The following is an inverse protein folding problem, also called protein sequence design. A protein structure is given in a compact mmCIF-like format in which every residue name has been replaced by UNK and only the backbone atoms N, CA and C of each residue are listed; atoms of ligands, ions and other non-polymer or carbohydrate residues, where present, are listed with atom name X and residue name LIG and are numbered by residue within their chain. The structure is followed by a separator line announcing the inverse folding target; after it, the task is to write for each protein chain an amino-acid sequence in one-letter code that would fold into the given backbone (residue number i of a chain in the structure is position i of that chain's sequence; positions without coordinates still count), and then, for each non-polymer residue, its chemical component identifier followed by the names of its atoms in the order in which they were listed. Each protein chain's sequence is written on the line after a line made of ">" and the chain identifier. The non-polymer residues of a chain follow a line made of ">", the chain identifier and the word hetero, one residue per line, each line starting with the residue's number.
data_IF_048884035392
#
_entry.id   IF_048884035392
#
_cell.length_a   1.000
_cell.length_b   1.000
_cell.length_c   1.000
_cell.angle_alpha   90.00
_cell.angle_beta   90.00
_cell.angle_gamma   90.00
#
_symmetry.space_group_name_H-M   'P 1'
#
loop_
_entity.id
_entity.type
_entity.pdbx_description
1 polymer ?
#
# COMPACT_ATOMS: atom_id res chain seq x y z
N UNK A 1 -20.40 -13.96 -2.64
CA UNK A 1 -20.40 -13.72 -1.61
C UNK A 1 -19.00 -13.23 -0.74
N UNK A 2 -18.30 -14.17 0.37
CA UNK A 2 -17.49 -13.89 1.01
C UNK A 2 -15.81 -13.25 0.41
N UNK A 3 -16.08 -13.31 -0.92
CA UNK A 3 -14.88 -12.83 -1.38
C UNK A 3 -15.17 -11.40 -1.91
N UNK A 4 -16.02 -10.80 -2.02
CA UNK A 4 -17.10 -9.36 -2.31
C UNK A 4 -16.31 -8.07 -1.23
N UNK A 5 -16.90 -8.71 0.06
CA UNK A 5 -16.67 -8.18 1.40
C UNK A 5 -15.20 -8.59 2.38
N UNK A 6 -15.01 -7.65 2.95
CA UNK A 6 -13.88 -8.15 4.15
C UNK A 6 -14.14 -7.08 5.01
N UNK A 7 -14.41 -8.13 6.73
CA UNK A 7 -14.58 -7.49 7.72
C UNK A 7 -13.61 -6.46 8.40
N UNK A 8 -13.54 -5.50 8.86
CA UNK A 8 -13.12 -4.66 8.84
C UNK A 8 -12.45 -4.01 10.42
N UNK A 9 -11.71 -3.67 11.51
CA UNK A 9 -11.22 -3.51 12.44
C UNK A 9 -11.99 -1.62 13.15
N UNK A 10 -12.37 -1.21 12.07
CA UNK A 10 -13.03 0.06 12.02
C UNK A 10 -13.95 0.57 13.30
N UNK A 11 -13.67 1.18 14.30
CA UNK A 11 -14.98 1.64 15.40
C UNK A 11 -15.79 1.66 15.17
N UNK A 12 -16.89 1.35 16.01
CA UNK A 12 -18.25 1.27 15.89
C UNK A 12 -19.32 0.64 14.43
N UNK A 13 -18.27 -0.71 14.60
CA UNK A 13 -18.83 -1.46 13.80
C UNK A 13 -19.79 -2.93 13.92
N UNK A 14 -19.92 -3.62 13.49
CA UNK A 14 -18.78 -4.17 12.23
C UNK A 14 -18.92 -3.55 11.01
N UNK A 15 -18.02 -3.00 10.46
CA UNK A 15 -17.68 -2.61 8.55
C UNK A 15 -17.01 -3.63 7.99
N UNK A 16 -17.42 -3.51 6.89
CA UNK A 16 -17.55 -4.32 6.10
C UNK A 16 -16.47 -3.26 4.12
N UNK A 17 -15.31 -3.71 4.15
CA UNK A 17 -14.98 -3.14 3.18
C UNK A 17 -15.16 -3.47 1.81
N UNK A 18 -15.10 -2.79 0.71
CA UNK A 18 -16.05 -2.93 -0.15
C UNK A 18 -14.46 -4.20 -1.19
N UNK A 19 -14.49 -5.25 -1.57
CA UNK A 19 -13.17 -5.55 -1.66
C UNK A 19 -13.57 -6.13 -3.70
N UNK A 20 -14.21 -6.95 -3.78
CA UNK A 20 -15.03 -7.07 -5.21
C UNK A 20 -16.15 -6.32 -5.60
N UNK A 21 -17.32 -6.13 -4.85
CA UNK A 21 -18.27 -4.97 -4.90
C UNK A 21 -17.89 -3.76 -5.04
N UNK A 22 -18.80 -2.85 -5.61
CA UNK A 22 -18.57 -1.72 -5.47
C UNK A 22 -19.29 -0.95 -4.49
N UNK A 23 -18.65 0.29 -4.50
CA UNK A 23 -19.34 1.18 -2.82
C UNK A 23 -20.28 1.86 -3.72
N UNK A 24 -21.24 1.69 -2.49
CA UNK A 24 -22.92 2.31 -3.20
C UNK A 24 -22.96 4.04 -3.63
N UNK A 25 -21.96 4.72 -2.86
CA UNK A 25 -21.78 6.30 -3.04
C UNK A 25 -20.93 6.42 -4.31
N UNK A 26 -19.64 5.73 -4.65
CA UNK A 26 -18.75 6.40 -5.57
C UNK A 26 -18.25 4.89 -6.83
N UNK A 27 -18.88 4.19 -6.48
CA UNK A 27 -18.76 3.37 -7.75
C UNK A 27 -17.68 2.31 -7.93
N UNK A 28 -16.77 2.57 -6.88
CA UNK A 28 -15.14 2.00 -6.81
C UNK A 28 -14.86 1.05 -5.26
N UNK A 29 -14.37 -0.48 -5.98
CA UNK A 29 -14.19 -0.76 -5.00
C UNK A 29 -12.78 -0.32 -3.90
N UNK A 30 -12.49 -1.19 -3.30
CA UNK A 30 -11.36 -0.73 -1.69
C UNK A 30 -12.00 0.52 -1.61
N UNK A 31 -10.66 0.38 0.34
CA UNK A 31 -11.22 1.73 1.11
C UNK A 31 -12.28 1.87 1.15
N UNK A 32 -13.63 2.01 0.55
CA UNK A 32 -14.61 2.17 1.38
C UNK A 32 -15.50 1.07 1.93
N UNK A 33 -16.09 1.54 2.88
CA UNK A 33 -17.00 0.56 3.58
C UNK A 33 -18.25 0.27 3.92
N UNK A 34 -19.52 -0.53 4.08
CA UNK A 34 -20.56 -0.81 4.91
C UNK A 34 -20.82 -1.05 6.16
N UNK A 35 -21.54 -0.71 6.67
CA UNK A 35 -22.17 -1.58 8.18
C UNK A 35 -23.00 -2.50 7.74
N UNK A 36 -22.57 -3.63 8.74
CA UNK A 36 -23.81 -4.63 8.75
C UNK A 36 -25.16 -4.52 8.59
N UNK A 37 -25.59 -2.91 8.86
CA UNK A 37 -27.03 -2.62 8.71
C UNK A 37 -27.45 -2.20 7.28
N UNK A 38 -26.50 -2.65 6.62
CA UNK A 38 -26.82 -2.17 4.80
C UNK A 38 -27.28 -0.98 4.27
N UNK A 39 -27.32 0.39 5.69
CA UNK A 39 -27.96 1.72 5.69
C UNK A 39 -26.43 2.47 5.12
N UNK A 40 -25.78 2.56 6.38
CA UNK A 40 -24.35 3.18 6.62
C UNK A 40 -23.11 2.76 5.32
N UNK A 41 -22.58 3.54 4.79
CA UNK A 41 -21.57 3.82 4.11
C UNK A 41 -20.87 4.71 4.09
N UNK A 42 -19.67 4.62 4.61
CA UNK A 42 -17.88 5.50 4.57
C UNK A 42 -17.52 5.17 3.90
N UNK A 43 -17.27 6.38 2.75
CA UNK A 43 -16.76 6.92 1.59
C UNK A 43 -15.56 7.64 2.02
N UNK A 44 -14.18 7.17 1.15
CA UNK A 44 -13.18 7.75 1.01
C UNK A 44 -13.21 8.70 -0.73
N UNK A 45 -14.04 8.46 -1.09
CA UNK A 45 -13.70 9.11 -2.41
C UNK A 45 -15.17 10.60 -2.44
N UNK A 46 -16.19 10.46 -2.16
CA UNK A 46 -17.58 11.29 -2.20
C UNK A 46 -17.18 11.71 -1.04
N UNK A 47 -17.24 13.33 -0.64
CA UNK A 47 -17.16 13.89 0.50
C UNK A 47 -19.49 13.86 0.42
N UNK A 48 -19.36 14.17 2.37
CA UNK A 48 -20.52 14.34 3.04
C UNK A 48 -20.36 15.42 4.10
N UNK A 49 -21.44 15.72 4.84
CA UNK A 49 -21.30 16.30 5.66
C UNK A 49 -20.53 16.03 6.92
N UNK A 50 -20.47 14.57 7.04
CA UNK A 50 -20.20 13.88 8.42
C UNK A 50 -19.02 13.04 7.83
N UNK A 51 -17.98 13.90 8.28
CA UNK A 51 -16.15 13.56 8.22
C UNK A 51 -16.33 12.44 8.80
N UNK A 52 -15.46 11.11 8.73
CA UNK A 52 -15.43 10.02 9.56
C UNK A 52 -14.00 9.93 9.87
N UNK A 53 -12.99 9.14 10.47
CA UNK A 53 -11.85 8.80 11.09
C UNK A 53 -11.07 10.09 10.29
N UNK A 54 -11.16 11.22 10.57
CA UNK A 54 -10.01 12.04 10.00
C UNK A 54 -8.77 11.95 9.92
N UNK A 55 -8.24 11.72 10.84
CA UNK A 55 -6.91 11.55 11.25
C UNK A 55 -6.42 10.25 11.16
N UNK A 56 -7.17 9.23 10.52
CA UNK A 56 -6.18 8.01 9.99
C UNK A 56 -6.21 7.67 8.64
N UNK A 57 -5.18 7.13 7.77
CA UNK A 57 -4.63 6.59 7.08
C UNK A 57 -5.50 7.02 6.01
N UNK A 58 -6.92 6.47 5.75
CA UNK A 58 -7.74 6.16 5.26
C UNK A 58 -9.05 7.46 5.80
N UNK A 59 -9.34 8.28 5.67
CA UNK A 59 -10.43 9.39 6.11
C UNK A 59 -11.47 9.27 5.20
N UNK A 60 -12.93 9.39 5.34
CA UNK A 60 -13.83 9.09 4.82
C UNK A 60 -14.95 10.21 5.29
N UNK A 61 -15.93 9.54 4.51
CA UNK A 61 -17.12 10.87 4.67
C UNK A 61 -18.19 9.42 4.87
N UNK A 62 -19.38 10.00 6.38
CA UNK A 62 -20.31 8.90 6.10
C UNK A 62 -21.64 9.12 5.79
N UNK A 63 -22.24 8.22 5.01
CA UNK A 63 -23.38 8.20 4.12
C UNK A 63 -24.22 7.58 4.38
N UNK A 64 -25.82 8.09 3.98
CA UNK A 64 -26.96 6.99 4.42
C UNK A 64 -27.77 6.39 2.97
N UNK A 65 -27.98 5.71 3.00
CA UNK A 65 -28.55 4.95 1.95
C UNK A 65 -29.73 5.45 1.25
N UNK A 66 -30.52 5.24 2.83
CA UNK A 66 -32.08 5.64 3.23
C UNK A 66 -33.08 5.25 2.18
N UNK A 67 -32.99 3.69 2.34
CA UNK A 67 -33.72 2.78 1.56
C UNK A 67 -33.90 3.08 -0.02
N UNK A 68 -32.85 3.45 -0.73
CA UNK A 68 -32.58 3.39 -2.22
C UNK A 68 -32.35 1.37 -2.12
N UNK A 69 -32.81 1.15 -3.50
CA UNK A 69 -32.75 -0.39 -4.01
C UNK A 69 -31.02 -0.94 -3.89
N UNK A 70 -30.84 -1.01 -2.94
CA UNK A 70 -29.39 -1.85 -2.79
C UNK A 70 -29.66 -3.21 -2.74
N UNK A 71 -29.10 -4.22 -2.90
CA UNK A 71 -29.20 -5.29 -2.43
C UNK A 71 -29.13 -5.39 -0.57
N UNK A 72 -29.86 -6.54 0.06
CA UNK A 72 -29.79 -6.68 1.40
C UNK A 72 -28.29 -8.07 1.13
N UNK A 73 -27.11 -7.38 2.08
CA UNK A 73 -26.20 -8.10 2.07
C UNK A 73 -25.86 -9.12 2.91
N UNK A 74 -25.84 -10.17 3.08
CA UNK A 74 -25.96 -11.59 4.27
C UNK A 74 -24.48 -10.98 4.27
N UNK A 75 -23.87 -10.97 5.46
CA UNK A 75 -22.63 -11.13 6.60
C UNK A 75 -22.62 -12.20 6.94
N UNK A 76 -23.07 -12.78 7.42
CA UNK A 76 -23.39 -14.15 8.26
C UNK A 76 -21.92 -15.03 7.90
N UNK A 77 -21.64 -15.24 6.55
CA UNK A 77 -20.81 -15.83 6.17
C UNK A 77 -19.57 -15.75 5.44
N UNK A 78 -19.06 -14.12 6.60
CA UNK A 78 -18.07 -13.63 6.09
C UNK A 78 -17.13 -14.02 7.63
N UNK A 79 -16.25 -14.56 8.13
CA UNK A 79 -15.32 -14.79 8.96
C UNK A 79 -15.28 -13.57 10.48
N UNK A 80 -16.04 -13.95 11.54
CA UNK A 80 -15.68 -13.23 12.78
C UNK A 80 -14.03 -13.44 13.54
N UNK A 81 -12.89 -13.25 12.44
CA UNK A 81 -11.39 -13.46 13.24
C UNK A 81 -10.94 -12.38 14.03
N UNK A 82 -10.96 -12.29 15.39
CA UNK A 82 -10.78 -11.08 16.33
C UNK A 82 -9.08 -10.77 15.93
N UNK A 83 -9.32 -9.11 15.63
CA UNK A 83 -7.94 -8.71 15.46
C UNK A 83 -7.07 -8.46 16.78
N UNK A 84 -6.37 -8.50 16.15
CA UNK A 84 -4.99 -9.06 16.91
C UNK A 84 -3.99 -7.45 16.97
N UNK A 85 -3.89 -6.51 18.03
CA UNK A 85 -3.19 -5.46 18.05
C UNK A 85 -1.78 -6.05 17.43
N UNK A 86 -0.99 -5.02 17.02
CA UNK A 86 0.41 -4.76 16.74
C UNK A 86 0.91 -4.96 17.49
N UNK A 87 2.19 -6.23 17.87
CA UNK A 87 3.20 -5.88 18.63
C UNK A 87 3.96 -4.28 18.46
N UNK A 88 4.90 -4.11 19.28
CA UNK A 88 5.08 -2.79 19.86
C UNK A 88 6.86 -2.71 18.62
N UNK A 89 6.97 -1.48 18.03
CA UNK A 89 8.05 -1.64 17.29
C UNK A 89 9.66 -2.07 17.78
N UNK A 90 10.08 -2.52 19.16
CA UNK A 90 11.12 -3.44 19.05
C UNK A 90 10.89 -4.30 19.40
N UNK A 91 9.77 -5.51 19.32
CA UNK A 91 9.27 -6.63 18.85
C UNK A 91 9.79 -7.07 17.72
N UNK A 92 8.27 -6.29 16.89
CA UNK A 92 8.52 -6.29 15.28
C UNK A 92 9.91 -6.06 14.82
N UNK A 93 10.79 -5.06 15.28
CA UNK A 93 12.09 -5.16 14.64
C UNK A 93 12.85 -6.35 14.74
N UNK A 94 13.12 -7.09 16.37
CA UNK A 94 13.25 -7.95 16.60
C UNK A 94 12.84 -9.63 16.05
N UNK A 95 11.43 -9.81 15.19
CA UNK A 95 11.56 -10.76 14.55
C UNK A 95 11.15 -10.66 13.19
N UNK A 96 11.50 -9.27 12.49
CA UNK A 96 11.59 -9.15 11.40
C UNK A 96 13.05 -9.01 10.88
N UNK A 97 13.97 -8.53 11.60
CA UNK A 97 14.87 -9.06 11.56
C UNK A 97 15.86 -10.37 11.22
N UNK A 98 14.86 -11.38 12.42
CA UNK A 98 15.41 -12.70 12.84
C UNK A 98 14.63 -13.02 11.26
N UNK A 99 13.77 -13.07 10.40
CA UNK A 99 13.04 -13.16 9.43
C UNK A 99 14.13 -12.59 8.11
N UNK A 100 14.22 -11.42 7.77
CA UNK A 100 15.34 -11.21 7.02
C UNK A 100 16.86 -12.32 6.96
N UNK A 101 17.08 -12.34 7.69
CA UNK A 101 17.96 -12.94 8.43
C UNK A 101 17.89 -15.00 7.76
N UNK A 102 16.51 -15.21 7.75
CA UNK A 102 16.14 -16.43 7.13
C UNK A 102 15.94 -16.52 6.04
N UNK A 103 16.04 -15.01 5.42
CA UNK A 103 15.54 -15.01 3.75
C UNK A 103 16.80 -14.99 2.38
N UNK A 104 16.84 -15.38 1.67
CA UNK A 104 17.52 -14.64 0.83
C UNK A 104 16.79 -13.44 -0.68
N UNK A 105 17.66 -12.92 -0.99
CA UNK A 105 17.08 -12.38 -2.69
C UNK A 105 17.59 -13.06 -3.65
N UNK A 106 16.81 -13.35 -4.01
CA UNK A 106 16.93 -14.17 -5.81
C UNK A 106 17.31 -13.58 -6.57
N UNK A 107 18.11 -14.48 -7.19
CA UNK A 107 18.91 -13.94 -8.78
C UNK A 107 18.17 -13.19 -9.77
N UNK A 108 17.12 -13.50 -9.80
CA UNK A 108 15.58 -12.57 -10.72
C UNK A 108 15.94 -11.00 -9.71
N UNK A 109 15.21 -11.31 -8.75
CA UNK A 109 15.37 -9.96 -7.76
C UNK A 109 16.25 -9.23 -7.50
N UNK A 110 17.45 -10.02 -7.62
CA UNK A 110 18.76 -8.77 -7.78
C UNK A 110 19.05 -8.60 -8.98
N UNK A 111 18.86 -9.04 -10.26
CA UNK A 111 18.78 -8.39 -11.43
C UNK A 111 17.75 -7.40 -11.83
N UNK A 112 16.42 -7.36 -11.05
CA UNK A 112 15.26 -6.38 -11.12
C UNK A 112 16.62 -4.99 -10.23
N UNK A 113 16.44 -5.26 -9.06
CA UNK A 113 16.88 -4.20 -8.33
C UNK A 113 18.33 -3.39 -8.58
N UNK A 114 19.14 -4.60 -9.66
CA UNK A 114 20.41 -3.55 -10.13
C UNK A 114 20.29 -3.47 -11.64
N UNK A 115 19.08 -3.96 -12.48
CA UNK A 115 18.47 -3.30 -14.06
C UNK A 115 18.47 -1.57 -13.73
N UNK A 116 18.13 -1.22 -15.28
CA UNK A 116 18.52 0.21 -15.82
C UNK A 116 17.44 1.12 -14.72
N UNK A 117 15.93 0.12 -14.67
CA UNK A 117 15.18 1.32 -13.66
C UNK A 117 15.52 1.67 -12.25
N UNK A 118 16.07 0.80 -11.67
CA UNK A 118 16.43 0.60 -10.10
C UNK A 118 18.13 1.46 -9.85
N UNK A 119 19.14 0.65 -10.45
CA UNK A 119 20.00 1.05 -10.52
C UNK A 119 20.84 1.10 -9.22
N UNK A 120 20.20 0.43 -8.63
CA UNK A 120 21.02 -0.06 -6.71
C UNK A 120 21.98 -1.08 -7.13
N UNK A 121 22.87 -0.49 -6.16
CA UNK A 121 24.25 -1.35 -5.91
C UNK A 121 24.02 -2.63 -5.03
N UNK A 122 24.63 -3.68 -4.86
CA UNK A 122 24.85 -4.49 -4.41
C UNK A 122 24.63 -4.68 -2.82
N UNK A 123 25.42 -3.74 -2.27
CA UNK A 123 25.77 -2.93 -0.89
C UNK A 123 24.64 -2.28 -0.73
N UNK A 124 23.97 -1.42 -1.49
CA UNK A 124 22.79 -0.59 -1.30
C UNK A 124 21.43 -1.64 -1.11
N UNK A 125 21.56 -2.53 -1.80
CA UNK A 125 20.46 -3.99 -1.37
C UNK A 125 20.40 -4.61 -0.36
N UNK A 126 21.63 -4.72 0.60
CA UNK A 126 22.05 -5.68 1.38
C UNK A 126 21.98 -4.51 2.63
N UNK A 127 22.15 -3.27 2.63
CA UNK A 127 21.79 -2.16 3.38
C UNK A 127 20.27 -1.98 3.68
N UNK A 128 19.48 -2.01 2.29
CA UNK A 128 18.50 -1.60 2.73
C UNK A 128 17.87 -3.31 3.07
N UNK A 129 18.48 -4.43 3.08
CA UNK A 129 17.49 -5.70 3.41
C UNK A 129 16.34 -6.21 2.54
N UNK A 130 16.08 -5.88 1.68
CA UNK A 130 15.25 -6.20 0.55
C UNK A 130 15.79 -8.03 0.71
N UNK A 131 14.22 -8.89 0.25
CA UNK A 131 14.36 -10.43 0.25
C UNK A 131 13.07 -10.89 -0.16
N UNK A 132 12.79 -12.00 -0.68
CA UNK A 132 11.87 -12.60 -2.05
C UNK A 132 11.37 -13.01 -0.62
N UNK A 133 10.13 -13.09 -1.18
CA UNK A 133 9.08 -14.20 -0.12
C UNK A 133 9.67 -15.47 -0.54
N UNK A 134 9.92 -16.26 0.79
CA UNK A 134 9.81 -17.84 0.48
C UNK A 134 8.79 -19.08 -0.25
N UNK A 135 9.50 -19.49 -1.16
CA UNK A 135 8.32 -20.37 -2.05
C UNK A 135 7.51 -21.59 -0.84
N UNK A 136 8.36 -21.84 0.65
CA UNK A 136 7.95 -22.64 1.44
C UNK A 136 7.81 -22.01 2.69
N UNK A 137 6.47 -21.02 2.98
CA UNK A 137 7.04 -20.08 4.14
C UNK A 137 6.48 -20.37 5.59
N UNK A 138 5.89 -21.77 5.66
CA UNK A 138 6.12 -22.37 6.99
C UNK A 138 7.52 -23.14 7.34
N UNK A 139 8.36 -23.32 6.18
CA UNK A 139 9.74 -23.90 7.14
C UNK A 139 10.92 -22.61 7.18
N UNK A 140 10.43 -21.60 6.46
CA UNK A 140 11.10 -20.26 7.05
C UNK A 140 10.23 -19.78 8.20
N UNK A 141 9.13 -19.73 8.81
CA UNK A 141 8.82 -19.26 10.23
C UNK A 141 9.54 -20.63 11.37
N UNK A 142 9.37 -21.42 11.01
CA UNK A 142 10.58 -23.06 11.84
C UNK A 142 11.74 -22.57 12.07
N UNK A 143 12.61 -21.78 11.01
CA UNK A 143 13.70 -21.37 11.07
C UNK A 143 13.41 -20.12 12.06
N UNK A 144 13.05 -19.13 11.79
CA UNK A 144 12.48 -18.02 12.68
C UNK A 144 12.21 -17.83 13.91
N UNK A 145 11.38 -19.23 14.49
CA UNK A 145 11.24 -19.27 15.34
C UNK A 145 12.17 -20.11 16.38
N UNK A 146 13.38 -21.02 15.72
CA UNK A 146 14.73 -21.72 16.24
C UNK A 146 15.24 -20.61 16.85
N UNK A 147 15.58 -19.72 15.56
CA UNK A 147 16.46 -18.70 15.56
C UNK A 147 16.41 -17.53 16.75
N UNK A 148 14.88 -17.30 16.99
CA UNK A 148 14.25 -16.56 18.30
C UNK A 148 14.05 -17.32 19.52
N UNK A 149 13.99 -18.81 19.73
CA UNK A 149 13.76 -18.99 20.79
C UNK A 149 12.10 -19.19 21.11
N UNK A 150 11.52 -18.81 20.56
CA UNK A 150 9.84 -17.76 20.28
C UNK A 150 9.51 -18.42 19.37
N UNK A 151 8.20 -18.78 19.48
CA UNK A 151 7.16 -19.00 18.13
C UNK A 151 5.44 -17.98 18.41
N UNK A 152 5.82 -16.76 19.46
CA UNK A 152 4.41 -15.90 19.74
C UNK A 152 4.66 -15.15 18.54
N UNK A 153 4.19 -15.15 17.48
CA UNK A 153 4.12 -14.36 16.47
C UNK A 153 2.84 -13.68 16.09
N UNK A 154 1.74 -13.71 17.30
CA UNK A 154 0.24 -12.74 17.20
C UNK A 154 0.87 -11.59 17.95
N UNK A 155 0.25 -10.53 16.69
CA UNK A 155 0.95 -8.97 16.39
C UNK A 155 1.68 -9.13 15.67
N UNK A 156 2.18 -9.80 14.92
CA UNK A 156 3.40 -9.58 13.77
C UNK A 156 2.07 -9.66 12.47
N UNK A 157 2.04 -8.50 11.87
CA UNK A 157 2.59 -8.46 10.46
C UNK A 157 2.32 -9.65 9.13
N UNK A 158 1.79 -10.40 8.49
CA UNK A 158 1.99 -11.57 7.96
C UNK A 158 2.28 -12.39 7.97
N UNK A 159 2.24 -13.05 9.64
CA UNK A 159 2.10 -14.04 10.28
C UNK A 159 1.13 -14.64 10.87
N UNK A 160 0.91 -15.93 10.62
CA UNK A 160 -0.80 -16.50 10.98
C UNK A 160 -0.65 -17.99 11.17
N UNK A 161 -1.64 -18.57 11.84
CA UNK A 161 -1.64 -19.98 11.87
C UNK A 161 -2.82 -20.19 10.81
N UNK A 162 -2.66 -21.34 10.16
CA UNK A 162 -3.00 -22.59 8.87
C UNK A 162 -3.26 -23.56 9.15
N UNK A 163 -5.09 -23.88 8.79
CA UNK A 163 -5.24 -25.75 8.77
C UNK A 163 -4.49 -26.22 7.63
N UNK A 164 -3.62 -27.27 8.09
CA UNK A 164 -3.01 -28.55 7.09
C UNK A 164 -3.64 -29.75 7.68
N UNK A 165 -2.76 -30.41 6.75
CA UNK A 165 -3.21 -31.93 6.76
C UNK A 165 -2.93 -32.76 8.24
N UNK A 166 -2.14 -32.06 8.91
CA UNK A 166 -1.46 -32.90 10.23
C UNK A 166 -1.88 -31.98 11.17
N UNK A 167 -2.61 -30.97 11.06
CA UNK A 167 -2.62 -30.46 12.43
C UNK A 167 -2.61 -28.94 12.01
N UNK A 168 -2.70 -27.49 12.71
CA UNK A 168 -2.42 -26.27 12.42
C UNK A 168 -1.02 -25.97 12.41
N UNK A 169 -0.65 -25.16 11.77
CA UNK A 169 0.66 -24.42 11.51
C UNK A 169 0.89 -23.43 11.60
N UNK A 170 2.00 -22.68 11.90
CA UNK A 170 2.58 -21.04 11.65
C UNK A 170 3.15 -20.94 10.35
N UNK A 171 2.72 -20.14 9.62
CA UNK A 171 3.13 -19.87 8.49
C UNK A 171 3.17 -18.32 7.65
N UNK A 172 3.20 -18.00 6.84
CA UNK A 172 3.64 -16.34 6.17
C UNK A 172 2.27 -16.16 5.30
N UNK A 173 1.82 -15.14 5.09
CA UNK A 173 0.74 -14.74 4.28
C UNK A 173 1.15 -13.62 3.37
N UNK A 174 1.22 -14.48 2.22
CA UNK A 174 2.22 -14.00 0.43
C UNK A 174 2.21 -14.88 -1.03
N UNK A 175 2.33 -13.93 -1.75
CA UNK A 175 2.80 -14.80 -2.82
C UNK A 175 4.35 -14.32 -3.21
N UNK A 176 5.03 -14.82 -4.44
CA UNK A 176 5.87 -14.76 -4.76
C UNK A 176 6.60 -13.32 -5.35
N UNK A 177 7.25 -12.38 -4.73
CA UNK A 177 7.44 -11.52 -4.49
C UNK A 177 8.50 -11.18 -3.88
N UNK A 178 8.70 -9.34 -3.77
CA UNK A 178 10.04 -8.61 -3.42
C UNK A 178 9.55 -8.40 -2.02
N UNK A 179 9.63 -8.71 -0.95
CA UNK A 179 10.04 -7.68 0.31
C UNK A 179 10.48 -6.82 0.68
N UNK A 180 10.17 -5.70 0.57
CA UNK A 180 10.75 -4.10 1.13
C UNK A 180 10.06 -3.68 2.66
N UNK A 181 10.99 -3.95 3.33
CA UNK A 181 11.34 -3.61 4.80
C UNK A 181 10.90 -2.08 5.04
N UNK A 182 9.78 -1.99 5.34
CA UNK A 182 9.19 -0.40 5.95
C UNK A 182 10.15 -0.35 7.40
N UNK A 183 10.88 1.05 7.55
CA UNK A 183 11.71 1.10 8.72
C UNK A 183 11.14 2.46 9.58
N UNK A 184 10.84 2.56 10.23
CA UNK A 184 10.77 3.71 11.06
C UNK A 184 11.82 4.79 11.36
N UNK A 185 11.14 5.69 12.08
CA UNK A 185 12.07 6.89 12.61
C UNK A 185 13.78 6.51 13.32
N UNK A 186 13.35 5.45 14.13
CA UNK A 186 14.23 4.88 15.49
C UNK A 186 14.74 3.61 14.31
N UNK A 187 15.45 3.42 12.86
CA UNK A 187 15.59 2.35 12.12
C UNK A 187 14.96 1.10 12.78
N UNK A 188 14.13 1.07 13.37
CA UNK A 188 12.98 -0.24 13.21
C UNK A 188 12.29 -0.59 11.98
N UNK A 189 12.83 -1.77 11.74
CA UNK A 189 11.47 -2.70 10.96
C UNK A 189 10.24 -2.82 11.17
N UNK A 190 9.02 -2.00 10.99
CA UNK A 190 8.09 -1.96 11.81
C UNK A 190 7.01 -2.70 10.88
N UNK A 191 6.95 -3.19 9.65
CA UNK A 191 6.28 -4.37 8.68
C UNK A 191 6.90 -4.19 7.12
N UNK A 192 6.33 -4.55 5.99
CA UNK A 192 6.96 -4.35 4.89
C UNK A 192 5.66 -4.48 3.84
N UNK A 193 6.19 -3.56 2.88
CA UNK A 193 5.74 -3.91 1.34
C UNK A 193 6.16 -5.31 0.76
N UNK A 194 5.02 -5.66 0.40
CA UNK A 194 5.56 -6.96 -0.62
C UNK A 194 4.99 -6.45 -2.69
N UNK A 195 6.23 -6.45 -3.36
CA UNK A 195 5.85 -6.43 -4.80
C UNK A 195 5.75 -7.79 -5.17
N UNK A 196 4.56 -8.25 -5.53
CA UNK A 196 3.94 -9.22 -6.42
C UNK A 196 5.26 -9.32 -7.76
N UNK A 197 5.67 -10.40 -8.22
CA UNK A 197 6.37 -10.96 -9.56
C UNK A 197 4.90 -11.01 -10.84
N UNK A 198 3.44 -11.46 -10.24
CA UNK A 198 3.00 -11.22 -11.44
C UNK A 198 1.85 -10.36 -10.83
N UNK A 199 1.00 -8.88 -11.97
CA UNK A 199 0.30 -8.51 -11.74
C UNK A 199 -0.56 -8.73 -12.53
N UNK A 200 -1.74 -9.83 -11.22
CA UNK A 200 -2.70 -10.37 -12.15
C UNK A 200 -4.06 -9.30 -12.45
N UNK A 201 -4.52 -9.15 -13.98
CA UNK A 201 -5.76 -8.74 -14.18
C UNK A 201 -6.70 -8.99 -14.07
N UNK A 202 -7.69 -8.27 -13.48
CA UNK A 202 -9.18 -8.21 -13.28
C UNK A 202 -10.26 -7.50 -14.34
N UNK A 203 -11.50 -8.01 -14.09
CA UNK A 203 -12.16 -7.24 -14.73
C UNK A 203 -13.42 -5.96 -13.84
N UNK A 204 -12.62 -4.73 -14.13
CA UNK A 204 -13.43 -3.72 -13.96
C UNK A 204 -15.00 -3.42 -14.54
N UNK A 205 -16.06 -3.35 -13.57
CA UNK A 205 -17.54 -3.22 -14.17
C UNK A 205 -18.03 -2.24 -14.33
N UNK A 206 -17.43 -0.98 -15.25
CA UNK A 206 -17.68 0.42 -15.46
C UNK A 206 -19.47 0.61 -14.85
N UNK A 207 -20.88 0.01 -15.81
CA UNK A 207 -21.39 -0.03 -15.54
C UNK A 207 -22.32 -1.60 -14.94
N UNK A 208 -23.30 -1.44 -14.31
CA UNK A 208 -24.08 -2.67 -14.22
C UNK A 208 -25.10 -2.68 -13.93
N UNK A 209 -26.31 -3.15 -14.59
CA UNK A 209 -27.84 -3.09 -15.11
C UNK A 209 -28.66 -4.18 -14.75
N UNK A 210 -27.83 -5.65 -14.38
CA UNK A 210 -28.48 -6.30 -14.10
C UNK A 210 -27.75 -7.49 -12.76
N UNK A 211 -28.28 -7.32 -11.82
CA UNK A 211 -27.72 -7.87 -10.68
C UNK A 211 -27.15 -9.27 -10.75
N UNK A 212 -27.76 -10.11 -11.77
CA UNK A 212 -27.20 -11.59 -12.01
C UNK A 212 -25.72 -11.72 -12.96
N UNK A 213 -25.49 -10.63 -13.61
CA UNK A 213 -24.25 -10.25 -14.57
C UNK A 213 -22.84 -10.11 -13.48
N UNK A 214 -22.52 -11.50 -14.36
CA UNK A 214 -20.94 -10.98 -13.79
C UNK A 214 -19.75 -11.44 -14.58
N UNK A 215 -18.92 -10.72 -14.55
CA UNK A 215 -17.57 -11.17 -15.69
C UNK A 215 -16.37 -10.89 -14.50
N UNK A 216 -15.21 -12.10 -15.12
CA UNK A 216 -14.35 -12.43 -14.35
C UNK A 216 -12.87 -13.21 -15.89
N UNK A 217 -11.80 -12.41 -15.40
CA UNK A 217 -10.59 -12.72 -16.36
C UNK A 217 -10.50 -14.35 -16.10
N UNK A 218 -10.39 -15.29 -16.18
CA UNK A 218 -10.72 -16.86 -16.79
C UNK A 218 -8.95 -17.05 -16.71
N UNK A 219 -8.20 -16.50 -17.48
CA UNK A 219 -6.81 -16.53 -18.09
C UNK A 219 -5.87 -15.34 -18.04
N UNK A 220 -5.07 -15.24 -17.62
CA UNK A 220 -4.08 -14.27 -17.77
C UNK A 220 -3.21 -14.41 -18.79
N UNK A 221 -3.19 -13.20 -19.68
CA UNK A 221 -3.95 -12.03 -18.87
C UNK A 221 -5.09 -11.43 -19.39
N UNK A 222 -5.82 -12.09 -20.41
CA UNK A 222 -7.10 -11.19 -20.87
C UNK A 222 -8.18 -11.58 -21.31
N UNK A 223 -8.19 -13.10 -20.93
CA UNK A 223 -9.45 -13.99 -21.77
C UNK A 223 -10.66 -14.05 -20.36
N UNK A 224 -11.48 -13.39 -20.62
CA UNK A 224 -12.92 -12.92 -20.17
C UNK A 224 -13.79 -14.17 -20.03
N UNK A 225 -14.30 -14.35 -19.26
CA UNK A 225 -15.90 -15.04 -18.94
C UNK A 225 -16.73 -14.00 -18.51
N UNK A 226 -17.99 -14.04 -19.21
CA UNK A 226 -19.42 -13.24 -18.83
C UNK A 226 -20.41 -14.44 -18.54
N UNK A 227 -21.06 -14.29 -17.02
CA UNK A 227 -22.21 -15.19 -16.84
C UNK A 227 -22.92 -14.19 -16.43
N UNK A 228 -24.17 -15.30 -16.77
CA UNK A 228 -25.44 -14.94 -15.70
C UNK A 228 -26.13 -16.05 -14.83
N UNK A 229 -26.49 -15.58 -13.76
CA UNK A 229 -26.68 -16.78 -12.60
C UNK A 229 -25.64 -18.07 -12.86
N UNK A 230 -24.37 -17.62 -12.53
CA UNK A 230 -23.62 -18.40 -12.62
C UNK A 230 -23.26 -18.98 -13.95
N UNK A 231 -24.23 -19.14 -15.09
CA UNK A 231 -23.80 -19.90 -16.42
C UNK A 231 -22.84 -18.74 -17.18
N UNK A 232 -22.07 -19.55 -18.24
CA UNK A 232 -21.16 -18.56 -19.04
C UNK A 232 -21.69 -18.53 -20.30
N UNK A 233 -22.17 -17.32 -21.03
CA UNK A 233 -22.68 -16.84 -21.91
C UNK A 233 -21.47 -16.77 -23.14
N UNK A 234 -20.59 -15.96 -22.68
CA UNK A 234 -19.55 -15.39 -23.42
C UNK A 234 -18.47 -15.60 -23.20
N UNK A 235 -16.82 -16.21 -23.60
CA UNK A 235 -15.87 -16.00 -23.76
C UNK A 235 -14.78 -15.57 -24.88
N UNK A 236 -13.72 -15.00 -24.40
CA UNK A 236 -12.88 -14.11 -25.11
C UNK A 236 -11.99 -13.45 -24.32
N UNK A 237 -10.86 -13.04 -25.66
CA UNK A 237 -10.01 -12.13 -25.13
C UNK A 237 -10.49 -10.77 -25.55
N UNK A 238 -9.90 -9.75 -24.32
CA UNK A 238 -10.32 -8.17 -24.27
C UNK A 238 -9.12 -7.08 -24.54
N UNK A 239 -9.39 -6.43 -24.57
CA UNK A 239 -7.95 -5.49 -24.89
C UNK A 239 -8.36 -4.78 -23.37
N UNK A 240 -7.19 -4.40 -22.93
CA UNK A 240 -6.52 -4.12 -21.06
C UNK A 240 -6.89 -2.57 -21.83
N UNK A 241 -8.12 -2.08 -21.02
CA UNK A 241 -7.93 -0.80 -20.38
C UNK A 241 -9.24 -0.15 -21.33
N UNK A 242 -9.71 -0.80 -22.88
CA UNK A 242 -10.63 -0.62 -23.50
C UNK A 242 -12.05 -0.96 -22.50
N UNK A 243 -13.15 -0.35 -22.76
CA UNK A 243 -14.74 -0.53 -22.54
C UNK A 243 -14.97 -1.58 -23.11
N UNK A 244 -15.96 -2.20 -23.02
CA UNK A 244 -16.36 -3.14 -23.97
C UNK A 244 -18.08 -3.15 -23.00
N UNK A 245 -18.87 -3.12 -24.03
CA UNK A 245 -20.41 -3.01 -23.93
C UNK A 245 -20.87 -4.40 -23.47
N UNK A 246 -21.63 -4.93 -22.56
CA UNK A 246 -21.88 -6.52 -22.84
C UNK A 246 -23.50 -6.70 -23.28
N UNK A 247 -23.99 -6.90 -23.83
CA UNK A 247 -25.27 -7.49 -23.88
C UNK A 247 -26.03 -9.00 -23.78
N UNK A 248 -26.61 -9.45 -23.34
CA UNK A 248 -27.43 -10.99 -23.34
C UNK A 248 -29.26 -10.74 -23.71
N UNK A 249 -29.39 -11.87 -25.26
CA UNK A 249 -30.23 -11.62 -25.74
C UNK A 249 -31.03 -10.30 -26.30
N UNK A 250 -29.76 -9.41 -26.82
CA UNK A 250 -30.72 -7.79 -27.23
C UNK A 250 -30.21 -7.05 -25.88
N UNK A 251 -30.80 -7.16 -25.09
CA UNK A 251 -30.66 -6.73 -23.58
C UNK A 251 -29.35 -6.36 -23.17
N UNK A 252 -29.34 -4.80 -22.92
CA UNK A 252 -27.98 -4.07 -22.25
C UNK A 252 -27.45 -5.01 -20.76
N UNK A 253 -26.19 -5.18 -20.38
CA UNK A 253 -26.38 -6.14 -19.09
C UNK A 253 -25.35 -5.03 -18.44
N UNK A 254 -24.40 -4.03 -19.01
CA UNK A 254 -23.96 -3.12 -18.38
C UNK A 254 -22.53 -3.42 -19.42
N UNK A 255 -21.27 -2.53 -18.50
CA UNK A 255 -20.15 -1.80 -19.51
C UNK A 255 -18.97 -2.39 -18.39
N UNK A 256 -17.69 -3.35 -19.12
CA UNK A 256 -16.67 -3.08 -18.53
C UNK A 256 -15.86 -3.50 -19.40
N UNK A 257 -13.99 -3.07 -18.23
CA UNK A 257 -13.38 -2.95 -18.87
C UNK A 257 -11.77 -4.17 -18.03
N UNK A 258 -10.74 -4.85 -18.93
CA UNK A 258 -9.96 -5.70 -18.65
C UNK A 258 -9.23 -4.01 -17.68
N UNK A 259 -8.83 -4.39 -16.10
CA UNK A 259 -7.93 -3.76 -15.77
C UNK A 259 -6.48 -4.36 -15.23
N UNK A 260 -5.48 -3.45 -15.14
CA UNK A 260 -4.33 -4.34 -14.70
C UNK A 260 -4.19 -4.02 -12.66
N UNK A 261 -3.91 -5.02 -11.89
CA UNK A 261 -3.96 -5.34 -10.81
C UNK A 261 -2.85 -4.28 -10.27
N UNK A 262 -3.29 -4.30 -8.57
CA UNK A 262 -2.10 -3.45 -7.72
C UNK A 262 -0.78 -4.05 -8.15
N UNK A 263 0.30 -3.80 -7.76
CA UNK A 263 1.91 -4.25 -7.76
C UNK A 263 2.60 -4.32 -6.36
N UNK A 264 2.23 -3.59 -5.66
CA UNK A 264 2.74 -3.25 -4.18
C UNK A 264 1.43 -3.39 -3.42
N UNK A 265 1.62 -4.27 -2.11
CA UNK A 265 0.20 -4.76 -1.00
C UNK A 265 1.35 -4.50 0.71
N UNK A 266 0.82 -4.81 1.26
CA UNK A 266 1.33 -4.78 2.63
C UNK A 266 1.26 -6.17 2.92
N UNK A 267 2.61 -6.28 3.81
CA UNK A 267 2.84 -7.85 4.38
C UNK A 267 1.65 -7.94 5.54
N UNK A 268 0.64 -8.63 5.36
CA UNK A 268 -0.64 -8.43 6.20
C UNK A 268 -1.23 -9.87 6.44
N UNK A 269 -1.95 -10.36 7.40
CA UNK A 269 -2.36 -11.34 7.60
C UNK A 269 -3.89 -11.55 8.26
N UNK A 270 -4.03 -10.01 7.88
CA UNK A 270 -5.41 -9.55 8.64
C UNK A 270 -6.76 -10.65 8.39
N UNK A 271 -7.61 -11.04 8.91
CA UNK A 271 -8.55 -11.88 8.98
C UNK A 271 -8.44 -12.79 8.96
N UNK A 272 -6.77 -13.46 9.06
CA UNK A 272 -6.67 -15.41 9.18
C UNK A 272 -6.45 -15.32 10.79
N UNK A 273 -6.65 -16.66 11.28
CA UNK A 273 -6.40 -17.27 12.84
C UNK A 273 -4.94 -16.19 13.19
N UNK A 274 -5.08 -15.81 14.32
CA UNK A 274 -3.66 -15.40 15.18
C UNK A 274 -2.77 -14.59 14.22
N UNK A 275 -3.44 -13.82 12.96
CA UNK A 275 -3.14 -12.99 12.45
C UNK A 275 -3.26 -11.66 12.63
N UNK A 276 -2.74 -10.62 11.89
CA UNK A 276 -2.32 -9.38 12.18
C UNK A 276 -2.23 -8.38 10.67
N UNK A 277 -3.12 -7.31 11.01
CA UNK A 277 -3.15 -6.60 10.09
C UNK A 277 -1.58 -5.32 10.24
N UNK A 278 -1.69 -4.99 8.64
CA UNK A 278 -0.25 -4.16 8.39
C UNK A 278 -0.67 -2.32 9.06
N UNK A 279 -2.18 -2.55 8.92
CA UNK A 279 -2.63 -1.35 9.03
C UNK A 279 -2.63 -0.70 10.69
N UNK A 280 -3.30 -0.11 10.95
CA UNK A 280 -3.51 0.83 12.45
C UNK A 280 -2.02 1.12 13.37
N UNK A 281 -1.49 2.09 12.94
CA UNK A 281 -1.50 3.02 11.33
C UNK A 281 -0.46 2.44 10.25
N UNK A 282 -0.83 2.38 9.54
CA UNK A 282 0.14 1.95 8.19
C UNK A 282 1.84 1.99 8.69
N UNK A 283 2.92 1.46 8.08
CA UNK A 283 4.32 1.91 8.57
C UNK A 283 4.05 3.59 7.70
N UNK A 284 4.95 4.44 8.27
CA UNK A 284 5.77 5.47 7.35
C UNK A 284 6.97 5.21 7.55
N UNK A 285 7.24 4.94 5.92
CA UNK A 285 9.01 4.86 5.97
C UNK A 285 10.14 5.91 5.60
N UNK A 286 10.70 5.95 7.06
CA UNK A 286 12.38 6.68 6.70
C UNK A 286 13.28 5.77 5.67
N UNK A 287 13.61 6.98 4.65
CA UNK A 287 14.87 6.25 3.94
C UNK A 287 16.01 7.64 4.51
N UNK A 288 16.94 6.74 4.19
CA UNK A 288 18.37 7.43 4.54
C UNK A 288 19.37 7.22 3.06
N UNK A 289 20.12 7.90 3.01
CA UNK A 289 21.57 7.33 2.03
C UNK A 289 21.89 6.51 2.63
N UNK A 290 22.53 4.64 1.80
CA UNK A 290 22.45 3.16 2.49
C UNK A 290 24.06 3.97 3.07
N UNK A 291 24.66 4.58 3.04
CA UNK A 291 25.67 4.83 3.77
C UNK A 291 25.51 5.54 5.22
N UNK A 292 24.72 6.43 5.69
CA UNK A 292 24.17 6.79 6.90
C UNK A 292 23.43 5.41 7.42
N UNK A 293 22.43 5.10 6.81
CA UNK A 293 21.72 4.15 7.26
C UNK A 293 22.94 2.79 7.88
N UNK A 294 23.58 2.49 7.54
CA UNK A 294 24.75 1.42 7.57
C UNK A 294 25.15 2.40 9.23
N UNK A 295 25.24 3.53 9.22
CA UNK A 295 25.92 4.00 10.90
C UNK A 295 24.59 4.08 11.37
N UNK A 296 23.49 3.97 11.43
CA UNK A 296 22.55 4.97 11.91
C UNK A 296 22.23 3.29 12.57
N UNK A 297 22.22 3.41 14.53
CA UNK A 297 21.68 2.76 15.04
C UNK A 297 20.44 2.92 15.04
N UNK A 298 20.18 1.27 15.52
CA UNK A 298 18.83 1.09 15.85
C UNK A 298 18.03 1.83 17.22
N UNK A 299 16.61 2.11 17.39
CA UNK A 299 16.42 2.83 18.56
C UNK A 299 16.82 4.35 18.72
N UNK A 300 17.79 4.65 17.85
CA UNK A 300 18.66 5.78 17.79
C UNK A 300 17.54 7.20 16.65
N UNK A 301 16.54 7.87 17.59
CA UNK A 301 16.01 8.91 16.67
C UNK A 301 16.74 9.89 15.74
N UNK A 302 16.09 9.31 14.08
CA UNK A 302 16.89 10.04 13.21
C UNK A 302 16.46 11.66 13.30
N UNK A 303 17.34 12.53 13.30
CA UNK A 303 17.02 14.24 13.25
C UNK A 303 17.75 14.32 11.70
N UNK A 304 16.17 15.21 11.36
CA UNK A 304 16.37 15.86 9.98
C UNK A 304 15.97 17.64 10.30
N UNK A 305 16.46 18.40 9.25
CA UNK A 305 15.94 19.84 9.57
C UNK A 305 15.09 19.98 8.01
N UNK A 306 15.81 19.14 7.26
CA UNK A 306 14.46 19.21 6.11
C UNK A 306 14.47 17.54 5.52
N UNK A 307 12.99 17.48 5.50
CA UNK A 307 12.54 16.03 4.88
C UNK A 307 12.26 16.21 3.13
N UNK A 308 11.95 15.10 2.63
CA UNK A 308 11.16 15.04 1.36
C UNK A 308 9.97 13.81 1.93
N UNK A 309 8.57 14.41 1.51
CA UNK A 309 7.95 14.01 1.53
C UNK A 309 7.26 13.25 -0.11
N UNK A 310 7.04 11.61 0.67
CA UNK A 310 6.84 11.36 -1.10
C UNK A 310 5.87 9.87 -0.42
N UNK A 311 5.92 8.97 -1.75
CA UNK A 311 5.05 7.84 -1.65
C UNK A 311 6.13 6.53 -2.31
N UNK A 312 5.74 5.45 -1.90
CA UNK A 312 6.48 4.51 -2.22
C UNK A 312 7.77 3.93 -1.34
N UNK A 313 7.76 2.87 -0.62
CA UNK A 313 8.89 2.53 0.15
C UNK A 313 10.57 2.42 -0.67
N UNK A 314 10.62 1.67 -2.08
CA UNK A 314 11.23 1.48 -2.44
C UNK A 314 11.48 2.78 -3.64
N UNK A 315 11.21 3.49 -3.81
CA UNK A 315 11.03 4.70 -3.89
C UNK A 315 11.89 5.80 -3.50
N UNK A 316 11.26 5.95 -2.17
CA UNK A 316 12.07 6.72 -1.10
C UNK A 316 13.76 6.07 -0.93
N UNK A 317 13.71 4.79 -1.14
CA UNK A 317 15.20 4.39 -0.35
C UNK A 317 15.94 4.09 -1.78
N UNK A 318 15.57 4.53 -3.67
CA UNK A 318 16.48 4.91 -4.43
C UNK A 318 16.90 6.18 -3.96
N UNK A 319 15.92 7.41 -4.23
CA UNK A 319 15.92 8.63 -4.10
C UNK A 319 17.06 9.24 -2.82
N UNK A 320 16.77 8.59 -1.76
CA UNK A 320 17.96 8.61 -0.78
C UNK A 320 19.46 8.55 -0.91
N UNK A 321 19.40 7.29 -1.89
CA UNK A 321 20.68 7.31 -2.44
C UNK A 321 21.07 8.23 -3.23
N UNK A 322 20.47 8.34 -4.57
CA UNK A 322 20.75 9.41 -5.56
C UNK A 322 20.68 10.61 -5.30
N UNK A 323 19.94 11.33 -3.94
CA UNK A 323 20.22 12.70 -3.39
C UNK A 323 21.80 12.86 -3.22
N UNK A 324 22.52 11.97 -2.34
CA UNK A 324 23.82 11.98 -1.72
C UNK A 324 24.82 11.33 -3.04
N UNK A 325 24.20 11.02 -4.18
CA UNK A 325 24.90 10.91 -5.05
C UNK A 325 25.68 12.09 -5.87
N UNK A 326 24.15 13.05 -6.55
CA UNK A 326 23.95 13.99 -7.11
C UNK A 326 24.34 15.11 -6.67
N UNK A 327 23.79 15.57 -5.65
CA UNK A 327 24.50 16.71 -4.86
C UNK A 327 25.31 17.08 -4.02
N UNK A 328 26.02 18.47 -4.37
CA UNK A 328 27.24 18.79 -3.63
C UNK A 328 26.87 19.17 -1.60
N UNK A 329 27.66 18.40 -0.93
CA UNK A 329 27.05 18.83 0.53
C UNK A 329 26.44 20.64 1.10
N UNK A 330 27.15 21.34 -0.11
CA UNK A 330 26.20 23.00 0.21
C UNK A 330 25.01 22.60 -0.17
N UNK A 331 24.61 22.03 -0.88
CA UNK A 331 22.90 21.91 -1.53
C UNK A 331 22.29 20.34 -0.81
N UNK A 332 23.11 19.88 -0.16
CA UNK A 332 22.29 18.46 0.71
C UNK A 332 22.35 19.09 2.24
N UNK A 333 23.34 20.25 2.42
CA UNK A 333 22.42 21.23 3.75
C UNK A 333 21.13 21.97 4.28
N UNK A 334 21.15 21.98 2.58
CA UNK A 334 19.80 22.94 2.13
C UNK A 334 18.64 22.12 2.44
N UNK A 335 18.64 20.82 1.20
CA UNK A 335 17.47 20.33 0.84
C UNK A 335 17.34 19.08 1.47
N UNK A 336 18.22 18.80 2.36
CA UNK A 336 18.37 17.49 2.77
C UNK A 336 18.27 16.01 2.10
N UNK A 337 18.68 14.87 2.46
CA UNK A 337 18.40 13.47 2.15
C UNK A 337 17.36 12.29 2.43
N UNK A 338 16.76 13.30 3.74
CA UNK A 338 15.75 12.36 4.30
C UNK A 338 14.45 12.43 3.59
N UNK A 339 14.15 10.64 3.06
CA UNK A 339 12.76 10.56 2.60
C UNK A 339 11.63 10.42 3.83
N UNK A 340 10.53 10.57 3.85
CA UNK A 340 9.49 10.30 3.92
C UNK A 340 8.32 9.94 3.48
N UNK A 341 7.99 8.66 3.50
CA UNK A 341 7.49 7.99 2.34
C UNK A 341 6.12 7.47 3.20
N UNK A 342 5.12 7.51 2.45
CA UNK A 342 3.54 7.08 2.75
C UNK A 342 3.23 6.28 1.95
N UNK A 343 1.83 5.38 2.53
CA UNK A 343 1.49 4.80 1.61
C UNK A 343 0.27 5.32 0.77
N UNK A 344 0.37 6.19 0.12
CA UNK A 344 -0.43 6.47 -0.95
C UNK A 344 -0.82 8.20 -0.57
N UNK A 345 -0.62 9.41 -1.45
CA UNK A 345 -0.92 11.04 -1.31
C UNK A 345 -1.58 11.25 -0.18
N UNK A 346 -3.05 9.93 0.34
CA UNK A 346 -3.98 10.36 0.74
C UNK A 346 -3.81 10.22 2.24
N UNK A 347 -2.91 9.64 2.54
CA UNK A 347 -1.81 9.15 3.70
C UNK A 347 -1.07 10.21 4.28
N UNK A 348 -1.17 11.31 4.24
CA UNK A 348 0.11 11.91 4.11
C UNK A 348 -0.13 12.53 5.97
N UNK A 349 -1.37 12.79 6.25
CA UNK A 349 -1.34 12.79 7.62
C UNK A 349 -0.42 11.68 8.89
N UNK A 350 -0.29 11.01 8.02
CA UNK A 350 0.88 9.60 8.91
C UNK A 350 1.70 10.20 9.14
N UNK A 351 2.46 11.03 8.19
CA UNK A 351 3.71 11.66 8.22
C UNK A 351 4.21 12.70 9.44
N UNK A 352 2.88 13.59 9.66
CA UNK A 352 3.43 14.44 10.35
C UNK A 352 3.59 14.27 12.05
N UNK A 353 3.17 13.62 12.69
CA UNK A 353 4.31 13.01 13.78
C UNK A 353 5.33 12.73 13.96
N UNK A 354 5.47 11.57 12.92
CA UNK A 354 7.02 12.03 12.67
C UNK A 354 7.66 12.99 12.19
N UNK A 355 7.20 13.54 11.18
CA UNK A 355 8.54 15.02 10.79
C UNK A 355 8.64 15.93 11.99
N UNK A 356 7.45 15.87 13.12
CA UNK A 356 8.02 16.41 14.65
C UNK A 356 8.86 16.00 15.06
N UNK A 357 8.57 14.53 15.54
CA UNK A 357 9.55 14.16 16.07
C UNK A 357 11.19 14.16 15.93
N UNK A 358 11.11 14.07 14.38
CA UNK A 358 12.52 13.91 13.64
C UNK A 358 12.93 15.59 13.74
N UNK A 359 12.21 16.43 14.28
CA UNK A 359 12.60 17.91 14.39
C UNK A 359 12.68 18.54 12.97
N UNK A 360 12.00 18.01 11.64
CA UNK A 360 11.83 19.04 11.09
C UNK A 360 11.40 20.23 11.21
N UNK A 361 12.14 21.03 9.87
CA UNK A 361 11.71 22.52 9.91
C UNK A 361 11.04 22.73 8.74
N UNK A 362 11.32 21.71 7.49
CA UNK A 362 10.89 22.48 5.76
C UNK A 362 10.79 20.96 5.61
N UNK A 363 9.10 21.03 4.64
CA UNK A 363 9.58 19.92 4.00
C UNK A 363 9.08 19.77 2.52
N UNK A 364 9.64 18.97 1.72
CA UNK A 364 9.93 18.82 0.41
C UNK A 364 8.71 18.01 -0.07
N UNK A 365 7.29 18.39 -0.54
CA UNK A 365 6.60 17.88 -1.17
C UNK A 365 6.76 17.40 -2.47
N UNK A 366 7.24 15.96 -2.70
CA UNK A 366 7.56 15.43 -3.75
C UNK A 366 6.69 14.16 -4.59
N UNK A 367 5.30 14.42 -4.57
CA UNK A 367 4.34 13.43 -4.48
C UNK A 367 4.67 12.98 -6.54
N UNK A 368 4.57 11.69 -6.62
CA UNK A 368 4.45 11.37 -7.97
C UNK A 368 3.81 12.39 -9.21
N UNK A 369 4.85 12.81 -10.50
CA UNK A 369 4.32 13.66 -11.27
C UNK A 369 2.68 13.19 -11.82
N UNK A 370 2.18 12.47 -11.85
CA UNK A 370 1.05 11.94 -12.69
C UNK A 370 -0.34 13.07 -11.41
N UNK A 371 0.27 13.57 -10.20
CA UNK A 371 0.13 14.64 -9.59
C UNK A 371 -0.64 15.66 -10.33
N UNK A 372 0.25 16.28 -11.40
CA UNK A 372 -0.27 17.52 -12.43
C UNK A 372 -1.68 17.26 -12.85
N UNK A 373 -1.85 15.79 -13.52
CA UNK A 373 -2.97 15.79 -14.06
C UNK A 373 -4.05 14.82 -13.32
N UNK A 374 -3.51 14.45 -12.18
CA UNK A 374 -5.17 13.34 -10.94
C UNK A 374 -5.65 14.60 -10.23
N UNK A 375 -6.88 14.97 -10.36
CA UNK A 375 -7.53 16.01 -9.08
C UNK A 375 -7.48 15.61 -8.16
N UNK A 376 -7.96 13.82 -7.89
CA UNK A 376 -7.55 13.39 -6.35
C UNK A 376 -6.50 13.31 -6.16
N UNK A 377 -4.94 13.14 -6.56
CA UNK A 377 -3.90 13.65 -5.52
C UNK A 377 -3.36 15.10 -5.71
N UNK A 378 -3.87 16.16 -6.68
CA UNK A 378 -3.92 17.67 -6.44
C UNK A 378 -4.78 18.07 -5.00
N UNK A 379 -5.72 17.67 -5.26
CA UNK A 379 -6.37 18.01 -3.69
C UNK A 379 -6.01 17.16 -2.30
N UNK A 380 -4.98 16.02 -2.44
CA UNK A 380 -4.16 15.32 -1.05
C UNK A 380 -2.96 16.66 -0.48
N UNK A 381 -2.39 16.81 -2.26
CA UNK A 381 -1.21 17.84 -1.86
C UNK A 381 -1.64 18.89 -1.44
N UNK A 382 -2.45 19.96 -2.10
CA UNK A 382 -3.01 20.97 -1.39
C UNK A 382 -3.65 20.99 0.37
N UNK A 383 -4.45 19.81 0.31
CA UNK A 383 -4.60 19.96 2.16
C UNK A 383 -3.16 19.47 3.41
N UNK A 384 -2.54 18.86 2.55
CA UNK A 384 -1.07 18.40 2.93
C UNK A 384 -0.63 19.74 3.22
N UNK A 385 -0.22 20.40 2.13
CA UNK A 385 0.31 22.20 2.15
C UNK A 385 -0.40 22.98 3.03
N UNK A 386 -1.61 22.88 3.12
CA UNK A 386 -2.83 24.18 4.20
C UNK A 386 -2.40 23.19 5.53
N UNK A 387 -2.38 22.07 6.19
CA UNK A 387 -1.79 21.86 7.18
C UNK A 387 -0.61 22.03 7.34
N UNK A 388 -0.05 21.69 6.68
CA UNK A 388 1.83 22.12 7.15
C UNK A 388 2.35 23.41 7.53
N UNK A 389 1.44 24.70 6.48
CA UNK A 389 1.24 25.71 7.07
C UNK A 389 0.21 26.02 8.11
N UNK A 390 -0.17 25.64 8.66
CA UNK A 390 -0.95 25.90 10.14
C UNK A 390 0.03 25.48 10.91
N UNK A 391 0.83 24.42 11.02
CA UNK A 391 1.70 24.02 11.92
C UNK A 391 2.79 24.43 12.15
N UNK A 392 3.02 25.44 11.18
CA UNK A 392 4.32 26.34 10.85
C UNK A 392 6.03 26.00 10.58
N UNK A 393 5.45 24.98 9.39
CA UNK A 393 6.38 24.30 8.69
C UNK A 393 6.76 25.30 7.52
N UNK A 394 7.85 25.33 7.59
CA UNK A 394 8.13 26.12 5.67
C UNK A 394 7.81 24.68 4.63
N UNK A 395 7.82 24.78 3.58
CA UNK A 395 7.30 23.87 2.39
C UNK A 395 7.42 24.31 1.08
N UNK A 396 8.51 23.61 0.36
CA UNK A 396 8.67 23.50 -0.92
C UNK A 396 7.71 22.65 -1.93
N UNK A 397 7.51 22.85 -3.13
CA UNK A 397 6.77 22.12 -4.22
C UNK A 397 8.29 21.20 -4.59
N UNK A 398 7.98 20.02 -4.74
CA UNK A 398 9.00 19.61 -6.06
C UNK A 398 8.36 19.08 -7.18
N UNK A 399 9.07 19.24 -8.41
CA UNK A 399 8.33 19.76 -9.80
C UNK A 399 9.74 18.95 -10.49
N UNK A 400 9.27 18.29 -11.79
CA UNK A 400 9.47 18.02 -12.63
C UNK A 400 8.69 18.00 -13.92
N UNK A 401 9.48 16.91 -15.15
CA UNK A 401 8.50 16.61 -16.42
C UNK A 401 8.20 15.41 -16.19
N UNK A 402 7.40 15.20 -16.75
CA UNK A 402 6.49 13.75 -16.35
C UNK A 402 6.86 12.58 -17.47
N UNK A 403 7.63 13.47 -18.31
CA UNK A 403 7.89 12.80 -19.32
C UNK A 403 10.01 12.28 -19.42
N UNK A 404 10.27 12.69 -18.17
CA UNK A 404 11.36 12.29 -17.58
C UNK A 404 11.60 11.61 -16.58
N UNK A 405 10.39 10.95 -15.73
CA UNK A 405 9.95 10.03 -14.99
C UNK A 405 8.55 9.95 -14.59
N UNK A 406 8.55 8.74 -13.67
CA UNK A 406 6.85 9.12 -13.18
C UNK A 406 6.68 9.14 -11.50
N UNK A 407 7.74 8.82 -11.01
CA UNK A 407 8.58 9.01 -9.57
C UNK A 407 9.87 9.74 -9.34
N UNK A 408 10.29 10.64 -8.56
CA UNK A 408 11.25 11.01 -7.90
C UNK A 408 12.66 10.13 -8.45
N UNK A 409 12.37 8.50 -8.02
CA UNK A 409 13.10 7.77 -8.19
C UNK A 409 13.73 7.56 -9.91
N UNK A 410 12.78 8.41 -10.78
CA UNK A 410 12.77 7.80 -11.81
C UNK A 410 13.63 8.66 -12.46
N UNK A 411 13.83 10.30 -12.26
CA UNK A 411 14.09 11.46 -12.94
C UNK A 411 15.65 11.41 -12.18
N UNK A 412 16.08 10.94 -11.04
CA UNK A 412 17.35 11.01 -9.94
C UNK A 412 17.96 10.04 -11.14
N UNK A 413 17.68 8.84 -11.52
CA UNK A 413 18.14 7.92 -12.01
C UNK A 413 18.60 8.07 -13.51
N UNK A 414 18.28 9.01 -13.77
CA UNK A 414 17.94 9.81 -14.86
C UNK A 414 18.71 11.20 -14.66
N UNK A 415 19.98 10.62 -14.10
CA UNK A 415 20.73 12.55 -13.60
C UNK A 415 19.97 13.56 -13.62
N UNK A 416 18.58 13.52 -13.67
CA UNK A 416 18.12 14.78 -13.37
C UNK A 416 17.73 15.40 -11.71
N UNK A 417 17.68 16.33 -11.75
CA UNK A 417 17.65 17.30 -10.25
C UNK A 417 16.38 18.09 -10.62
N UNK A 418 15.24 17.39 -9.99
CA UNK A 418 13.79 18.20 -9.77
C UNK A 418 13.98 19.70 -9.61
N UNK A 419 13.07 20.89 -9.89
CA UNK A 419 12.42 21.96 -9.86
C UNK A 419 12.52 22.23 -8.19
N UNK A 420 12.88 22.98 -7.55
CA UNK A 420 12.47 23.09 -6.02
C UNK A 420 11.80 24.35 -5.93
N UNK A 421 10.60 24.41 -5.70
CA UNK A 421 9.82 26.10 -5.88
C UNK A 421 9.34 25.94 -4.30
N UNK A 422 9.96 26.87 -3.49
CA UNK A 422 9.04 27.87 -2.48
C UNK A 422 7.45 27.83 -1.98
N UNK A 423 6.95 27.35 -1.54
CA UNK A 423 5.72 27.55 -1.37
C UNK A 423 5.26 28.71 0.15
N UNK A 424 6.00 28.70 0.88
CA UNK A 424 5.38 29.53 2.10
C UNK A 424 6.85 28.83 2.94
#
# INVERSE_FOLDING_TARGET
>A
MSKDFRRTSAKGGPWYEFMKERCYICGHSNMCMIHEDGNRVVCCRVSSDIAWAKNSAIPGHLHFLNGKNYPKIDFSSIPDVPDNPKKVSADLDRIFQAMLNCLSVSPKHKEMLKGQERQLKEDQITARGYRSFPEKPWQAVKEIAARLGDNDFVGVPGFFVRDGQYGKYLTMKGNAGLLIPARNEYNQIVGFQYRVDQVKNFVTVLDSRHAAFMARVAEQPNKVQFLIEGEIFWEGSLEIGVPKQVHYQGKYLGEIKVSKGQKYFWFSSANEEGGTGAGNPLPVHISVPSGQLKKWRKGELKKAKTAWLGEGLLKGDIAADKLEELLDPEELSIVGTTIVSIPGVNSWRLALPVLERMGVDTVNLCFDADSANNPSVKHHLFECAKELKKRNYSANLILWNELDGKGIDDILNNFKIPTIQKLF
#
